data_IF_805696870062
#
_entry.id   IF_805696870062
#
_cell.length_a   1.000
_cell.length_b   1.000
_cell.length_c   1.000
_cell.angle_alpha   90.00
_cell.angle_beta   90.00
_cell.angle_gamma   90.00
#
_symmetry.space_group_name_H-M   'P 1'
#
loop_
_entity.id
_entity.type
_entity.pdbx_description
1 polymer ?
#
# COMPACT_ATOMS: atom_id res chain seq x y z
N UNK A 1 -3.37 1.05 18.49
CA UNK A 1 -4.54 0.73 18.82
C UNK A 1 -4.91 -0.06 17.38
N UNK A 2 -5.67 -0.76 18.32
CA UNK A 2 -6.63 -2.03 17.02
C UNK A 2 -7.79 -1.46 17.15
N UNK A 3 -7.18 -1.10 15.72
CA UNK A 3 -8.77 -0.32 15.05
C UNK A 3 -9.79 -1.43 14.84
N UNK A 4 -10.63 -1.75 15.54
CA UNK A 4 -11.68 -2.26 14.77
C UNK A 4 -12.54 -1.70 13.69
N UNK A 5 -12.53 -1.13 12.69
CA UNK A 5 -13.68 -1.09 11.43
C UNK A 5 -13.93 -1.66 10.76
N UNK A 6 -13.97 -2.82 11.21
CA UNK A 6 -14.94 -4.10 10.35
C UNK A 6 -16.07 -3.69 9.67
N UNK A 7 -16.84 -4.29 9.11
CA UNK A 7 -18.00 -4.52 8.92
C UNK A 7 -18.74 -5.55 8.08
N UNK A 8 -19.93 -5.59 7.99
CA UNK A 8 -20.74 -6.58 7.06
C UNK A 8 -20.62 -7.24 5.64
N UNK A 9 -20.32 -5.71 5.41
CA UNK A 9 -20.29 -5.05 4.08
C UNK A 9 -18.87 -4.62 3.76
N UNK A 10 -18.40 -4.39 2.06
CA UNK A 10 -17.36 -3.28 1.50
C UNK A 10 -17.89 -1.81 2.10
N UNK A 11 -19.09 -1.39 2.03
CA UNK A 11 -19.33 -0.20 2.01
C UNK A 11 -19.36 0.15 3.80
N UNK A 12 -20.11 -0.68 4.44
CA UNK A 12 -19.81 -0.68 5.80
C UNK A 12 -18.56 -0.96 6.23
N UNK A 13 -17.43 -1.56 6.00
CA UNK A 13 -16.09 -1.65 6.27
C UNK A 13 -15.69 -0.22 6.00
N UNK A 14 -15.84 0.49 4.49
CA UNK A 14 -15.57 1.83 4.48
C UNK A 14 -15.40 2.95 5.17
N UNK A 15 -17.13 2.99 5.07
CA UNK A 15 -17.77 3.71 6.12
C UNK A 15 -16.99 3.90 7.49
N UNK A 16 -16.60 2.67 8.19
CA UNK A 16 -16.34 2.29 9.68
C UNK A 16 -14.42 3.03 9.46
N UNK A 17 -14.34 2.76 8.54
CA UNK A 17 -12.55 3.50 8.45
C UNK A 17 -12.64 4.63 8.49
N UNK A 18 -13.54 5.56 7.98
CA UNK A 18 -13.42 7.13 7.85
C UNK A 18 -14.58 7.72 8.90
N UNK A 19 -15.38 7.03 9.51
CA UNK A 19 -15.36 7.29 11.25
C UNK A 19 -14.76 7.05 12.04
N UNK A 20 -13.59 6.13 11.77
CA UNK A 20 -12.73 5.89 13.07
C UNK A 20 -11.52 6.73 12.72
N UNK A 21 -11.67 7.67 11.61
CA UNK A 21 -10.84 9.19 11.32
C UNK A 21 -9.18 8.47 10.66
N UNK A 22 -9.15 6.97 10.11
CA UNK A 22 -8.15 6.20 9.62
C UNK A 22 -7.82 7.14 8.31
N UNK A 23 -8.95 7.76 7.84
CA UNK A 23 -8.90 8.09 6.41
C UNK A 23 -10.14 9.16 5.88
N UNK A 24 -9.78 10.52 5.51
CA UNK A 24 -10.70 11.94 5.24
C UNK A 24 -10.76 12.18 4.02
N UNK A 25 -10.19 11.73 2.70
CA UNK A 25 -10.68 11.94 1.46
C UNK A 25 -11.47 11.18 0.52
N UNK A 26 -12.72 12.00 0.27
CA UNK A 26 -13.54 11.48 -0.32
C UNK A 26 -13.35 10.62 -1.57
N UNK A 27 -11.76 10.76 -2.16
CA UNK A 27 -11.41 10.20 -3.44
C UNK A 27 -10.76 8.65 -2.79
N UNK A 28 -10.47 8.45 -1.69
CA UNK A 28 -10.51 7.53 -1.05
C UNK A 28 -11.31 6.59 -1.21
N UNK A 29 -12.08 7.62 -0.21
CA UNK A 29 -13.72 6.88 0.34
C UNK A 29 -13.96 6.14 -1.34
N UNK A 30 -14.30 6.60 -2.36
CA UNK A 30 -14.85 6.41 -3.55
C UNK A 30 -13.69 5.64 -4.50
N UNK A 31 -12.83 5.06 -4.59
CA UNK A 31 -12.02 4.16 -4.87
C UNK A 31 -12.20 2.65 -4.25
N UNK A 32 -12.33 3.07 -2.73
CA UNK A 32 -12.31 1.86 -1.68
C UNK A 32 -13.48 1.17 -1.73
N UNK A 33 -15.19 2.20 -2.25
CA UNK A 33 -15.93 1.82 -2.20
C UNK A 33 -16.44 0.80 -3.70
N UNK A 34 -15.92 1.58 -4.80
CA UNK A 34 -15.82 1.14 -6.23
C UNK A 34 -14.77 -0.45 -5.99
N UNK A 35 -13.78 -0.29 -5.84
CA UNK A 35 -13.08 -1.87 -5.21
C UNK A 35 -13.50 -2.85 -3.74
N UNK A 36 -14.22 -4.18 -3.98
CA UNK A 36 -15.15 -4.79 -3.43
C UNK A 36 -13.94 -5.76 -2.83
N UNK A 37 -13.77 -5.84 -1.91
CA UNK A 37 -12.14 -6.11 -1.40
C UNK A 37 -12.61 -7.84 -0.87
N UNK A 38 -13.75 -8.13 -1.46
CA UNK A 38 -14.37 -9.39 -1.42
C UNK A 38 -13.76 -10.07 -2.70
N UNK A 39 -13.27 -9.84 -3.58
CA UNK A 39 -13.07 -9.85 -4.63
C UNK A 39 -11.36 -10.62 -4.40
N UNK A 40 -10.80 -9.68 -3.58
CA UNK A 40 -9.40 -10.01 -3.12
C UNK A 40 -8.84 -10.93 -2.14
N UNK A 41 -9.76 -10.73 -1.11
CA UNK A 41 -9.77 -11.74 0.12
C UNK A 41 -10.11 -12.97 0.26
N UNK A 42 -9.78 -14.35 0.45
CA UNK A 42 -10.43 -15.17 0.65
C UNK A 42 -11.32 -15.64 1.67
N UNK A 43 -11.07 -15.13 3.06
CA UNK A 43 -12.01 -15.17 4.22
C UNK A 43 -11.97 -14.10 5.19
N UNK A 44 -13.10 -14.22 5.64
CA UNK A 44 -13.57 -12.44 6.39
C UNK A 44 -13.07 -10.76 5.39
N UNK A 45 -13.68 -11.02 3.99
CA UNK A 45 -12.81 -10.24 3.68
C UNK A 45 -13.07 -8.61 3.84
N UNK A 46 -14.09 -8.60 5.09
CA UNK A 46 -14.87 -7.03 5.87
C UNK A 46 -14.24 -6.88 6.98
N UNK A 47 -13.53 -7.80 7.57
CA UNK A 47 -12.55 -7.68 8.76
C UNK A 47 -11.73 -6.95 9.07
N UNK A 48 -11.05 -5.32 9.37
CA UNK A 48 -10.15 -4.74 10.18
C UNK A 48 -8.67 -5.40 10.64
N UNK A 49 -8.04 -6.03 9.56
CA UNK A 49 -7.07 -7.37 10.00
C UNK A 49 -6.59 -7.85 8.78
N UNK A 50 -5.42 -8.20 8.19
CA UNK A 50 -4.54 -8.83 7.26
C UNK A 50 -5.39 -10.34 7.35
N UNK A 51 -5.61 -10.65 6.27
CA UNK A 51 -6.02 -12.08 5.82
C UNK A 51 -4.80 -13.15 4.78
N UNK A 52 -4.35 -14.19 4.83
CA UNK A 52 -3.80 -14.85 4.06
C UNK A 52 -4.42 -15.39 3.01
N UNK A 53 -3.31 -15.00 2.05
CA UNK A 53 -3.81 -15.09 0.91
C UNK A 53 -2.68 -16.17 -0.23
N UNK A 54 -2.15 -16.94 0.40
CA UNK A 54 -1.17 -18.26 0.32
C UNK A 54 0.30 -17.64 0.37
N UNK A 55 1.19 -18.70 -0.22
CA UNK A 55 2.25 -18.00 -0.17
C UNK A 55 3.21 -17.58 0.92
N UNK A 56 2.87 -17.73 1.67
CA UNK A 56 3.46 -16.62 3.24
C UNK A 56 3.26 -15.03 2.72
N UNK A 57 2.12 -14.96 2.13
CA UNK A 57 1.91 -13.72 1.95
C UNK A 57 0.47 -13.35 2.69
N UNK A 58 0.17 -11.83 2.92
CA UNK A 58 -1.52 -11.41 3.40
C UNK A 58 -1.84 -10.50 2.86
N UNK A 59 -2.69 -10.25 2.55
CA UNK A 59 -3.71 -8.91 1.99
C UNK A 59 -3.83 -8.26 3.25
N UNK A 60 -2.50 -6.87 3.29
CA UNK A 60 -2.83 -6.05 4.62
C UNK A 60 -4.01 -5.30 5.14
N UNK A 61 -4.13 -5.44 6.36
CA UNK A 61 -5.50 -4.66 6.37
C UNK A 61 -6.65 -3.37 6.15
N UNK A 62 -7.51 -3.44 6.17
CA UNK A 62 -8.38 -2.27 5.68
C UNK A 62 -7.85 -1.12 5.55
N UNK A 63 -7.37 -0.84 6.75
CA UNK A 63 -6.67 0.88 7.21
C UNK A 63 -5.38 1.17 6.76
N UNK A 64 -4.60 0.01 7.06
CA UNK A 64 -3.18 -0.04 6.36
C UNK A 64 -3.41 0.99 4.67
N UNK A 65 -4.14 -0.18 3.87
CA UNK A 65 -4.69 0.23 2.65
C UNK A 65 -5.33 1.64 2.29
N UNK A 66 -5.99 2.37 3.40
CA UNK A 66 -6.89 3.74 3.55
C UNK A 66 -5.51 4.52 3.70
N UNK A 67 -5.17 4.35 4.77
CA UNK A 67 -3.75 5.24 4.86
C UNK A 67 -3.05 4.90 4.01
N UNK A 68 -2.40 4.22 3.39
CA UNK A 68 -1.24 4.19 2.14
C UNK A 68 -2.24 5.34 1.56
N UNK A 69 -3.13 4.79 0.56
CA UNK A 69 -4.13 5.92 -0.38
C UNK A 69 -4.43 7.24 0.68
N UNK A 70 -4.74 7.62 1.51
CA UNK A 70 -4.39 9.21 1.99
C UNK A 70 -3.55 9.74 2.06
N UNK A 71 -2.43 8.83 2.27
CA UNK A 71 -0.98 9.54 2.20
C UNK A 71 -0.35 9.76 0.57
N UNK A 72 -0.64 8.92 -0.05
CA UNK A 72 -0.42 9.18 -1.45
C UNK A 72 -1.32 9.89 -2.27
N UNK A 73 -2.39 10.35 -1.71
CA UNK A 73 -3.79 11.22 -2.71
C UNK A 73 -3.59 11.98 -3.52
N UNK A 74 -2.60 13.05 -2.85
CA UNK A 74 -1.94 14.27 -4.25
C UNK A 74 -1.01 13.48 -5.26
N UNK A 75 -0.28 12.94 -5.13
CA UNK A 75 0.27 12.04 -6.54
C UNK A 75 0.03 10.94 -6.93
N UNK A 76 -1.78 10.69 -6.34
CA UNK A 76 -2.21 9.57 -7.09
C UNK A 76 -3.41 10.29 -8.03
N UNK A 77 -2.68 10.83 -8.87
CA UNK A 77 -3.74 12.07 -9.74
C UNK A 77 -4.02 11.41 -11.28
N UNK A 78 -4.70 11.81 -12.33
CA UNK A 78 -5.06 11.48 -13.03
C UNK A 78 -3.83 11.79 -13.77
N UNK A 79 -3.81 10.84 -14.64
CA UNK A 79 -1.93 10.95 -15.22
C UNK A 79 -1.05 10.46 -14.54
N UNK A 80 -1.27 10.10 -13.06
CA UNK A 80 -0.04 10.04 -12.79
C UNK A 80 0.35 8.67 -12.91
N UNK A 81 2.27 8.28 -12.51
CA UNK A 81 2.73 7.41 -12.59
C UNK A 81 2.98 6.21 -11.62
N UNK A 82 2.37 5.50 -10.92
CA UNK A 82 2.39 4.98 -9.63
C UNK A 82 2.89 3.44 -10.10
N UNK A 83 3.72 3.21 -8.91
CA UNK A 83 4.25 1.62 -8.45
C UNK A 83 3.81 1.06 -7.47
N UNK A 84 3.46 -0.30 -7.48
CA UNK A 84 3.11 -1.01 -6.01
C UNK A 84 4.02 -2.27 -5.92
N UNK A 85 5.22 -2.14 -5.14
CA UNK A 85 5.86 -2.88 -4.92
C UNK A 85 5.02 -4.22 -3.87
N UNK A 86 5.29 -5.78 -4.31
CA UNK A 86 4.54 -6.80 -3.48
C UNK A 86 3.23 -6.45 -3.40
N UNK A 87 2.76 -6.48 -4.52
CA UNK A 87 1.13 -5.80 -4.72
C UNK A 87 0.34 -7.46 -4.34
N UNK A 88 0.75 -8.33 -4.47
CA UNK A 88 0.07 -9.44 -3.43
C UNK A 88 -0.95 -10.04 -3.72
N UNK A 89 -2.17 -9.32 -3.27
CA UNK A 89 -3.80 -10.00 -3.46
C UNK A 89 -4.30 -8.56 -5.04
N UNK A 90 -3.27 -7.87 -5.16
CA UNK A 90 -3.52 -6.16 -6.28
C UNK A 90 -4.53 -5.16 -5.94
N UNK A 91 -5.10 -5.70 -4.78
CA UNK A 91 -6.31 -4.86 -4.02
C UNK A 91 -5.53 -3.61 -4.21
N UNK A 92 -4.50 -3.05 -3.76
CA UNK A 92 -4.39 -1.75 -3.14
C UNK A 92 -3.80 -1.38 -4.98
N UNK A 93 -3.31 -1.82 -5.63
CA UNK A 93 -2.83 -1.70 -7.40
C UNK A 93 -4.16 -1.10 -7.93
N UNK A 94 -5.63 -2.02 -7.84
CA UNK A 94 -6.49 -1.93 -8.15
C UNK A 94 -7.02 -0.07 -7.76
N UNK A 95 -7.30 -0.32 -6.36
CA UNK A 95 -7.62 1.32 -5.54
C UNK A 95 -6.74 2.54 -5.98
N UNK A 96 -5.14 2.54 -6.31
CA UNK A 96 -4.52 3.29 -6.91
C UNK A 96 -4.76 3.76 -8.80
N UNK A 97 -5.09 2.45 -9.07
CA UNK A 97 -5.41 2.81 -10.52
C UNK A 97 -7.11 3.54 -10.76
N UNK A 98 -7.76 2.81 -10.03
CA UNK A 98 -9.12 4.02 -9.63
C UNK A 98 -8.90 5.61 -9.22
N UNK A 99 -7.80 6.01 -8.29
CA UNK A 99 -7.79 7.33 -8.13
C UNK A 99 -6.61 8.05 -9.21
N UNK A 100 -5.52 6.83 -9.92
CA UNK A 100 -5.49 8.17 -11.32
C UNK A 100 -5.81 7.69 -12.45
N UNK A 101 -7.35 6.89 -13.14
CA UNK A 101 -7.34 6.92 -14.00
C UNK A 101 -6.49 5.79 -15.00
N UNK A 102 -6.92 4.57 -14.80
CA UNK A 102 -5.97 3.35 -15.11
C UNK A 102 -6.07 3.09 -16.86
N UNK A 103 -7.15 4.24 -17.28
CA UNK A 103 -7.49 4.54 -18.75
C UNK A 103 -6.72 4.56 -19.51
N UNK A 104 -5.95 5.65 -19.18
CA UNK A 104 -4.89 6.18 -20.13
C UNK A 104 -3.49 5.47 -20.36
N UNK A 105 -3.53 3.86 -20.07
CA UNK A 105 -2.34 3.17 -19.96
C UNK A 105 -1.62 3.77 -18.97
N UNK A 106 -0.13 2.99 -19.46
CA UNK A 106 1.02 2.95 -19.05
C UNK A 106 2.26 3.56 -20.09
N UNK A 107 3.37 4.64 -20.68
CA UNK A 107 4.25 4.77 -21.35
C UNK A 107 5.74 3.97 -20.53
N UNK A 108 6.37 3.97 -21.21
CA UNK A 108 7.80 2.47 -20.65
C UNK A 108 8.65 3.51 -20.07
N UNK A 109 8.91 4.82 -20.04
CA UNK A 109 9.98 5.52 -19.89
C UNK A 109 9.93 6.81 -18.82
N UNK A 110 8.76 6.35 -17.91
CA UNK A 110 8.29 7.76 -16.92
C UNK A 110 9.26 7.34 -15.36
N UNK A 111 9.34 7.68 -14.59
CA UNK A 111 10.04 7.64 -13.59
C UNK A 111 8.21 7.57 -12.42
N UNK A 112 8.43 7.83 -11.11
CA UNK A 112 7.18 7.45 -10.56
C UNK A 112 6.83 8.39 -9.82
N UNK A 113 5.68 9.29 -10.10
CA UNK A 113 4.66 10.13 -8.91
C UNK A 113 4.57 9.79 -7.15
N UNK A 114 4.10 8.31 -7.47
CA UNK A 114 3.48 7.70 -6.40
C UNK A 114 4.34 6.16 -6.28
N UNK A 115 5.14 5.45 -5.29
CA UNK A 115 5.55 4.38 -4.84
C UNK A 115 5.11 3.64 -3.32
N UNK A 116 4.59 2.51 -3.27
CA UNK A 116 4.07 2.63 -2.70
C UNK A 116 5.08 0.55 -2.51
N UNK A 117 5.48 0.37 -0.84
CA UNK A 117 6.06 -0.70 -0.77
C UNK A 117 5.26 -1.99 -0.18
N UNK A 118 4.57 -2.58 -0.16
CA UNK A 118 3.36 -3.71 0.50
C UNK A 118 4.23 -4.69 1.43
N UNK A 119 5.68 -4.69 1.50
CA UNK A 119 6.49 -5.38 2.30
C UNK A 119 7.59 -4.92 2.75
N UNK A 120 7.98 -5.23 4.17
CA UNK A 120 9.57 -5.07 4.99
C UNK A 120 10.58 -4.84 4.42
N UNK A 121 11.49 -3.69 3.83
CA UNK A 121 12.71 -3.98 3.69
C UNK A 121 13.92 -3.39 5.09
N UNK A 122 15.09 -4.28 5.06
CA UNK A 122 15.96 -3.86 5.80
C UNK A 122 16.48 -2.26 5.89
N UNK A 123 16.41 -2.51 4.58
CA UNK A 123 16.67 -0.86 4.35
C UNK A 123 16.05 -0.20 3.09
N UNK A 124 16.03 1.02 3.03
CA UNK A 124 15.25 1.92 1.91
C UNK A 124 16.23 1.20 0.24
N UNK A 125 15.87 0.92 -0.72
CA UNK A 125 16.63 0.07 -1.63
C UNK A 125 16.38 1.69 -2.82
N UNK A 126 18.18 1.43 -2.71
CA UNK A 126 18.32 2.61 -4.32
C UNK A 126 17.58 2.57 -5.37
N UNK A 127 17.29 1.46 -5.80
CA UNK A 127 16.83 1.23 -7.16
C UNK A 127 15.12 1.86 -6.83
N UNK A 128 14.75 2.06 -5.86
CA UNK A 128 13.15 2.55 -6.07
C UNK A 128 13.31 4.05 -5.63
N UNK A 129 14.39 4.80 -5.05
CA UNK A 129 15.08 6.10 -4.66
C UNK A 129 15.13 6.39 -6.36
N UNK A 130 15.99 5.57 -7.28
CA UNK A 130 15.96 6.31 -8.15
C UNK A 130 14.99 6.40 -9.70
N UNK A 131 14.26 5.64 -9.44
CA UNK A 131 12.75 5.71 -10.14
C UNK A 131 11.57 6.43 -9.44
N UNK A 132 12.16 7.23 -8.01
CA UNK A 132 11.39 8.09 -7.97
C UNK A 132 11.68 9.39 -8.44
N UNK A 133 10.34 10.12 -8.95
CA UNK A 133 10.47 11.36 -9.93
C UNK A 133 10.61 12.49 -9.09
N UNK A 134 10.90 13.33 -9.65
CA UNK A 134 11.18 14.60 -8.73
C UNK A 134 9.91 14.79 -8.28
N UNK A 135 9.86 15.68 -6.67
CA UNK A 135 8.13 15.92 -6.56
C UNK A 135 7.60 15.08 -6.10
N UNK A 136 7.93 13.49 -6.26
CA UNK A 136 6.72 11.89 -6.12
C UNK A 136 7.36 11.79 -4.48
N UNK A 137 6.70 11.09 -4.35
CA UNK A 137 6.54 9.89 -2.70
C UNK A 137 6.23 8.95 -3.00
N UNK A 138 7.44 8.26 -2.22
CA UNK A 138 7.48 6.79 -1.59
C UNK A 138 7.15 6.87 -0.31
N UNK A 139 5.89 5.95 0.04
CA UNK A 139 5.86 4.84 1.48
C UNK A 139 5.99 3.18 1.37
N UNK A 140 7.05 3.31 2.27
CA UNK A 140 7.66 2.07 2.92
C UNK A 140 7.79 1.84 4.32
N UNK A 141 7.52 0.30 4.50
CA UNK A 141 7.87 -0.50 5.90
C UNK A 141 9.02 -0.42 5.99
N UNK A 142 10.05 -0.17 7.00
CA UNK A 142 11.66 -0.34 6.66
C UNK A 142 11.97 -0.92 8.75
N UNK A 143 12.51 -1.77 8.55
CA UNK A 143 12.92 -2.66 9.55
C UNK A 143 13.54 -4.06 9.08
N UNK A 144 14.26 -4.93 10.19
CA UNK A 144 14.33 -6.01 10.17
C UNK A 144 13.50 -6.99 9.99
N UNK A 145 13.51 -7.86 9.64
CA UNK A 145 12.54 -8.93 9.73
C UNK A 145 12.50 -9.39 11.17
N UNK A 146 11.33 -9.85 11.63
CA UNK A 146 10.31 -10.05 12.77
C UNK A 146 11.44 -9.05 13.80
N UNK A 147 11.35 -7.65 13.49
CA UNK A 147 12.08 -6.68 14.42
C UNK A 147 10.89 -5.31 14.46
N UNK A 148 11.46 -4.26 14.63
CA UNK A 148 10.78 -3.05 15.06
C UNK A 148 11.13 -2.90 13.50
N UNK A 149 10.21 -2.43 13.32
CA UNK A 149 9.42 -1.80 11.29
C UNK A 149 8.86 -0.45 11.96
N UNK A 150 8.98 0.58 10.89
CA UNK A 150 7.97 1.42 10.91
C UNK A 150 7.73 2.46 9.60
N UNK A 151 6.80 2.68 9.47
CA UNK A 151 5.97 2.86 8.07
C UNK A 151 6.63 4.32 7.50
N UNK A 152 7.68 4.59 6.50
CA UNK A 152 8.25 5.76 6.35
C UNK A 152 7.89 6.34 4.91
N UNK A 153 7.46 7.54 5.27
CA UNK A 153 6.88 8.15 4.00
C UNK A 153 8.45 8.98 3.65
N UNK A 154 9.01 9.13 1.98
CA UNK A 154 9.92 9.62 1.77
C UNK A 154 9.84 10.52 0.55
N UNK A 155 10.10 11.71 0.53
CA UNK A 155 10.01 13.16 -0.47
C UNK A 155 10.89 13.23 -1.19
N UNK A 156 10.57 13.25 -2.66
CA UNK A 156 11.80 13.98 -3.56
C UNK A 156 11.41 15.32 -3.36
N UNK A 157 12.51 16.65 -3.50
CA UNK A 157 12.52 17.54 -3.86
C UNK A 157 13.56 18.41 -4.32
N UNK A 158 14.31 18.27 -5.23
CA UNK A 158 15.51 19.24 -5.83
C UNK A 158 16.38 18.43 -5.49
N UNK A 159 16.29 16.79 -5.76
CA UNK A 159 17.10 15.64 -5.54
C UNK A 159 17.53 15.71 -4.71
N UNK A 160 17.24 16.38 -3.26
CA UNK A 160 16.96 16.40 -1.97
C UNK A 160 15.80 14.98 -1.45
N UNK A 161 16.49 14.13 -1.21
CA UNK A 161 15.04 13.30 0.00
C UNK A 161 14.88 13.45 1.62
N UNK A 162 13.63 13.36 1.27
CA UNK A 162 12.91 13.66 3.24
C UNK A 162 12.37 12.88 3.75
N UNK A 163 12.88 12.50 4.99
CA UNK A 163 12.64 11.18 5.14
C UNK A 163 11.61 11.39 6.77
N UNK A 164 10.02 10.83 6.59
CA UNK A 164 9.17 11.40 7.69
C UNK A 164 8.79 9.98 8.37
N UNK A 165 8.91 9.60 10.13
CA UNK A 165 8.57 8.28 10.04
C UNK A 165 6.85 8.47 10.50
N UNK A 166 6.00 7.99 9.85
CA UNK A 166 4.44 7.86 9.89
C UNK A 166 4.32 7.08 11.64
N UNK A 167 4.60 5.83 11.35
CA UNK A 167 4.38 5.12 12.66
C UNK A 167 4.74 3.67 13.02
N UNK A 168 4.85 2.79 13.66
CA UNK A 168 5.48 1.52 13.36
C UNK A 168 4.23 0.78 13.04
N UNK A 169 4.32 -0.07 12.57
CA UNK A 169 4.59 -1.14 11.62
C UNK A 169 4.45 -2.57 11.73
N UNK A 170 3.85 -3.91 11.36
CA UNK A 170 4.70 -5.11 10.87
C UNK A 170 3.90 -5.29 9.42
N UNK A 171 4.60 -5.56 8.80
CA UNK A 171 4.45 -6.17 7.39
C UNK A 171 5.08 -7.75 7.58
N UNK A 172 5.01 -7.99 6.70
CA UNK A 172 5.69 -9.45 6.25
C UNK A 172 6.88 -8.86 5.23
N UNK A 173 8.09 -9.37 5.04
CA UNK A 173 9.07 -9.23 4.81
C UNK A 173 9.74 -9.06 2.91
N UNK A 174 10.26 -8.04 2.90
CA UNK A 174 10.60 -8.01 1.54
C UNK A 174 12.19 -8.89 1.43
N UNK A 175 11.86 -9.87 1.00
CA UNK A 175 13.05 -11.23 0.45
C UNK A 175 12.59 -11.70 -0.27
N UNK A 176 14.00 -12.44 -0.92
CA UNK A 176 14.30 -13.56 -1.89
C UNK A 176 13.22 -14.30 -2.00
N UNK A 177 12.46 -14.52 -3.23
CA UNK A 177 11.57 -15.57 -3.30
C UNK A 177 11.82 -16.81 -2.73
N UNK A 178 12.97 -17.31 -2.65
CA UNK A 178 13.57 -18.26 -2.10
C UNK A 178 12.97 -18.59 -0.40
N UNK A 179 13.47 -17.13 0.10
CA UNK A 179 13.48 -17.19 1.64
C UNK A 179 11.90 -16.94 1.36
N UNK A 180 10.93 -17.22 0.94
CA UNK A 180 9.22 -16.47 1.01
C UNK A 180 8.79 -17.67 0.81
N UNK A 181 9.23 -18.70 0.06
CA UNK A 181 8.70 -19.86 -0.54
C UNK A 181 8.97 -20.68 0.71
N UNK A 182 10.14 -20.79 1.10
CA UNK A 182 11.03 -22.07 1.75
C UNK A 182 10.52 -23.15 2.54
N UNK A 183 8.88 -22.55 2.40
CA UNK A 183 8.24 -23.55 3.42
C UNK A 183 7.22 -24.29 2.19
N UNK A 184 6.98 -23.86 1.07
CA UNK A 184 6.35 -24.73 0.25
C UNK A 184 7.30 -25.31 -1.10
N UNK A 185 7.14 -26.72 -1.30
CA UNK A 185 8.36 -27.64 -2.15
C UNK A 185 7.42 -27.39 -3.54
N UNK A 186 8.45 -27.05 -3.92
CA UNK A 186 8.13 -26.81 -5.61
C UNK A 186 8.82 -27.78 -6.27
#
# INVERSE_FOLDING_TARGET
MAWRCSGSSNRELIDNLQKGHIFSSHRVRDAMIAVDRGDFAPHGPYLDQPQGIGWNATISAPHMHASALEYLKDHLVEGACALDVGSGSGYLTTCMARMGDGRLGYPIDRKYDAIHVGAAAENVPAALIDQLAEGGRMLIPVGRENGDQVFLQIDKRNNQLTETVIERVIYVPLTSKAHQLSRYDY
#
